data_IF_295781505623
#
_entry.id   IF_295781505623
#
_cell.length_a   1.000
_cell.length_b   1.000
_cell.length_c   1.000
_cell.angle_alpha   90.00
_cell.angle_beta   90.00
_cell.angle_gamma   90.00
#
_symmetry.space_group_name_H-M   'P 1'
#
loop_
_entity.id
_entity.type
_entity.pdbx_description
1 polymer ?
#
# COMPACT_ATOMS: atom_id res chain seq x y z
N UNK A 1 37.18 -14.71 -5.04
CA UNK A 1 37.65 -15.52 -4.53
C UNK A 1 39.47 -15.30 -4.88
N UNK A 2 39.60 -15.08 -6.27
CA UNK A 2 40.48 -14.97 -6.52
C UNK A 2 41.46 -13.91 -6.38
N UNK A 3 41.36 -13.05 -5.51
CA UNK A 3 41.59 -11.73 -4.70
C UNK A 3 42.10 -11.91 -3.41
N UNK A 4 41.55 -12.95 -2.87
CA UNK A 4 41.62 -13.21 -1.05
C UNK A 4 42.92 -13.68 -1.39
N UNK A 5 43.79 -13.41 -0.06
CA UNK A 5 45.00 -12.78 0.59
C UNK A 5 45.48 -14.75 0.85
N UNK A 6 44.62 -15.50 1.32
CA UNK A 6 45.02 -16.96 1.07
C UNK A 6 44.84 -17.96 -0.25
N UNK A 7 44.12 -17.39 -0.87
CA UNK A 7 44.51 -17.53 -2.68
C UNK A 7 45.29 -16.59 -3.51
N UNK A 8 45.86 -15.68 -3.33
CA UNK A 8 46.45 -14.86 -3.70
C UNK A 8 47.92 -14.86 -3.54
N UNK A 9 48.29 -16.04 -3.11
CA UNK A 9 49.82 -15.97 -2.96
C UNK A 9 50.73 -16.33 -3.51
N UNK A 10 51.64 -15.51 -4.13
CA UNK A 10 52.85 -16.04 -4.88
C UNK A 10 54.14 -17.02 -4.39
N UNK A 11 53.54 -17.77 -3.71
CA UNK A 11 53.95 -19.04 -3.10
C UNK A 11 54.02 -20.21 -4.22
N UNK A 12 54.55 -21.01 -4.22
CA UNK A 12 53.86 -22.22 -4.79
C UNK A 12 53.12 -23.14 -3.75
N UNK A 13 51.82 -23.78 -3.85
CA UNK A 13 51.13 -24.49 -2.78
C UNK A 13 51.68 -25.61 -2.91
N UNK A 14 51.95 -25.55 -1.66
CA UNK A 14 52.36 -27.38 -1.17
C UNK A 14 50.92 -28.14 0.12
N UNK A 15 51.12 -29.32 -0.46
CA UNK A 15 50.23 -30.06 0.81
C UNK A 15 50.03 -29.28 2.21
N UNK A 16 51.10 -28.68 2.55
CA UNK A 16 50.90 -27.92 3.54
C UNK A 16 51.00 -27.00 4.01
N UNK A 17 51.07 -26.45 2.35
CA UNK A 17 50.03 -24.83 2.59
C UNK A 17 48.66 -25.08 2.31
N UNK A 18 47.89 -26.01 1.54
CA UNK A 18 46.70 -26.35 2.06
C UNK A 18 46.22 -26.57 2.37
N UNK A 19 46.53 -27.89 3.81
CA UNK A 19 46.12 -28.36 4.50
C UNK A 19 45.85 -27.68 6.31
N UNK A 20 46.63 -26.30 5.82
CA UNK A 20 46.74 -24.89 6.54
C UNK A 20 45.34 -24.04 6.02
N UNK A 21 45.43 -23.32 5.20
CA UNK A 21 44.54 -22.91 4.17
C UNK A 21 42.80 -23.42 4.06
N UNK A 22 42.64 -24.86 3.69
CA UNK A 22 41.71 -25.43 3.46
C UNK A 22 40.57 -25.26 4.23
N UNK A 23 40.45 -25.24 5.38
CA UNK A 23 39.69 -25.10 6.21
C UNK A 23 38.79 -23.89 6.35
N UNK A 24 39.94 -22.70 6.08
CA UNK A 24 39.35 -20.84 6.22
C UNK A 24 38.81 -21.15 4.53
N UNK A 25 39.36 -21.62 3.74
CA UNK A 25 38.88 -21.37 2.78
C UNK A 25 37.35 -22.00 2.42
N UNK A 26 37.27 -23.44 2.59
CA UNK A 26 35.81 -24.05 3.13
C UNK A 26 34.86 -23.49 4.07
N UNK A 27 35.47 -22.56 4.74
CA UNK A 27 34.18 -21.76 5.94
C UNK A 27 33.82 -20.89 4.81
N UNK A 28 34.34 -20.16 4.12
CA UNK A 28 33.97 -18.95 2.80
C UNK A 28 33.61 -19.23 1.56
N UNK A 29 33.76 -20.13 1.46
CA UNK A 29 32.94 -21.52 0.27
C UNK A 29 31.91 -21.42 0.74
N UNK A 30 31.18 -21.91 2.05
CA UNK A 30 30.41 -22.37 2.63
C UNK A 30 29.32 -21.07 3.02
N UNK A 31 29.89 -19.73 3.39
CA UNK A 31 29.15 -18.62 3.36
C UNK A 31 29.02 -17.95 1.91
N UNK A 32 29.64 -18.06 1.21
CA UNK A 32 29.32 -17.67 -0.34
C UNK A 32 28.24 -18.38 -0.73
N UNK A 33 27.91 -19.80 -1.04
CA UNK A 33 27.64 -20.79 -1.33
C UNK A 33 26.09 -20.63 -0.54
N UNK A 34 26.34 -20.10 0.69
CA UNK A 34 24.73 -19.59 1.55
C UNK A 34 24.06 -18.54 0.88
N UNK A 35 24.63 -17.48 0.60
CA UNK A 35 24.45 -16.12 0.23
C UNK A 35 24.12 -16.38 -0.99
N UNK A 36 24.50 -16.98 -1.85
CA UNK A 36 24.14 -17.73 -3.67
C UNK A 36 22.89 -18.13 -3.38
N UNK A 37 22.30 -18.93 -2.74
CA UNK A 37 21.42 -19.72 -2.51
C UNK A 37 20.34 -18.70 -1.80
N UNK A 38 20.63 -17.96 -1.22
CA UNK A 38 19.65 -16.79 -0.47
C UNK A 38 19.46 -15.72 -1.87
N UNK A 39 20.31 -15.66 -2.79
CA UNK A 39 19.58 -14.32 -3.94
C UNK A 39 18.56 -15.27 -4.85
N UNK A 40 19.58 -16.60 -5.00
CA UNK A 40 18.53 -17.29 -6.39
C UNK A 40 17.55 -17.53 -5.73
N UNK A 41 17.39 -17.51 -4.60
CA UNK A 41 15.68 -17.83 -4.14
C UNK A 41 14.81 -16.23 -4.07
N UNK A 42 15.67 -15.17 -3.63
CA UNK A 42 14.82 -14.13 -3.40
C UNK A 42 14.57 -13.49 -5.11
N UNK A 43 15.76 -14.08 -5.88
CA UNK A 43 15.54 -13.54 -7.33
C UNK A 43 14.65 -13.82 -8.41
N UNK A 44 14.23 -15.70 -7.72
CA UNK A 44 13.51 -16.24 -7.83
C UNK A 44 11.83 -16.06 -7.76
N UNK A 45 11.67 -15.44 -6.36
CA UNK A 45 10.76 -15.26 -5.87
C UNK A 45 9.78 -13.73 -6.44
N UNK A 46 10.47 -12.56 -6.40
CA UNK A 46 10.43 -11.88 -7.59
C UNK A 46 10.50 -12.13 -8.82
N UNK A 47 10.81 -12.61 -9.95
CA UNK A 47 10.24 -13.16 -11.01
C UNK A 47 9.23 -13.82 -10.82
N UNK A 48 8.75 -14.68 -9.92
CA UNK A 48 7.25 -15.43 -9.71
C UNK A 48 5.97 -14.09 -9.49
N UNK A 49 6.22 -13.29 -8.84
CA UNK A 49 5.52 -12.44 -8.35
C UNK A 49 5.22 -11.12 -9.35
N UNK A 50 6.56 -10.68 -10.51
CA UNK A 50 6.00 -10.39 -11.70
C UNK A 50 4.78 -11.13 -12.44
N UNK A 51 5.04 -12.63 -12.42
CA UNK A 51 4.13 -13.04 -13.10
C UNK A 51 2.45 -13.12 -12.79
N UNK A 52 2.89 -13.72 -11.33
CA UNK A 52 1.40 -13.07 -10.54
C UNK A 52 0.76 -11.60 -10.71
N UNK A 53 1.46 -10.64 -11.41
CA UNK A 53 1.26 -9.29 -11.00
C UNK A 53 0.35 -9.17 -12.49
N UNK A 54 0.92 -10.01 -13.31
CA UNK A 54 0.36 -10.08 -15.30
C UNK A 54 -0.85 -10.51 -15.02
N UNK A 55 -1.05 -11.72 -14.13
CA UNK A 55 -2.01 -12.80 -14.19
C UNK A 55 -3.29 -11.67 -13.43
N UNK A 56 -2.86 -11.27 -12.37
CA UNK A 56 -3.90 -10.21 -11.82
C UNK A 56 -4.67 -8.84 -12.44
N UNK A 57 -3.35 -8.44 -13.28
CA UNK A 57 -3.77 -7.16 -13.96
C UNK A 57 -4.56 -8.01 -15.42
N UNK A 58 -4.52 -9.33 -15.89
CA UNK A 58 -5.16 -8.96 -16.63
C UNK A 58 -6.56 -10.30 -16.42
N UNK A 59 -6.59 -10.30 -15.16
CA UNK A 59 -7.85 -9.99 -14.77
C UNK A 59 -8.71 -8.91 -14.65
N UNK A 60 -7.71 -8.09 -14.04
CA UNK A 60 -8.53 -7.03 -14.02
C UNK A 60 -9.15 -6.16 -15.01
N UNK A 61 -8.56 -6.41 -16.33
CA UNK A 61 -9.59 -6.01 -17.75
C UNK A 61 -10.72 -6.91 -17.58
N UNK A 62 -11.16 -7.90 -17.19
CA UNK A 62 -11.97 -8.43 -17.08
C UNK A 62 -13.63 -7.90 -16.31
N UNK A 63 -13.04 -7.48 -15.27
CA UNK A 63 -13.65 -6.66 -14.39
C UNK A 63 -14.96 -5.02 -14.48
N UNK A 64 -15.53 -5.09 -14.03
CA UNK A 64 -16.22 -3.57 -13.87
C UNK A 64 -15.16 -2.39 -13.95
N UNK A 65 -15.61 -1.05 -14.73
CA UNK A 65 -14.65 0.11 -14.17
C UNK A 65 -14.88 0.23 -12.59
N UNK A 66 -13.61 0.88 -12.62
CA UNK A 66 -13.64 0.92 -10.87
C UNK A 66 -13.37 -0.04 -9.87
N UNK A 67 -13.05 -1.50 -10.96
CA UNK A 67 -12.12 -2.07 -10.05
C UNK A 67 -10.83 -2.19 -9.54
N UNK A 68 -10.66 -2.04 -8.74
CA UNK A 68 -8.93 -2.30 -7.82
C UNK A 68 -9.02 -3.75 -7.58
N UNK A 69 -8.18 -4.22 -7.95
CA UNK A 69 -6.78 -5.77 -7.38
C UNK A 69 -6.29 -5.81 -6.42
N UNK A 70 -6.32 -6.32 -5.94
CA UNK A 70 -5.15 -6.60 -4.29
C UNK A 70 -4.05 -6.63 -5.81
N UNK A 71 -2.76 -6.10 -4.82
CA UNK A 71 -1.61 -6.12 -5.41
C UNK A 71 -1.02 -7.53 -4.84
N UNK A 72 0.20 -8.13 -6.02
CA UNK A 72 0.66 -9.31 -5.90
C UNK A 72 1.17 -9.90 -4.61
N UNK A 73 1.92 -8.51 -4.04
CA UNK A 73 2.70 -9.29 -2.88
C UNK A 73 1.85 -8.96 -1.93
N UNK A 74 0.75 -8.89 -1.33
CA UNK A 74 -0.33 -9.09 -0.72
C UNK A 74 -1.38 -9.70 -0.92
N UNK A 75 -0.95 -10.86 -2.22
CA UNK A 75 -1.93 -12.05 -2.16
C UNK A 75 -0.95 -13.19 -1.99
N UNK A 76 0.53 -13.00 -2.06
CA UNK A 76 1.75 -13.88 -2.29
C UNK A 76 1.88 -14.63 -0.88
N UNK A 77 1.29 -14.08 0.16
CA UNK A 77 1.26 -14.83 1.37
C UNK A 77 0.61 -15.67 1.55
N UNK A 78 -0.99 -15.15 1.29
CA UNK A 78 -2.21 -16.09 1.34
C UNK A 78 -2.21 -17.63 -0.08
N UNK A 79 -2.86 -18.35 1.47
CA UNK A 79 -3.23 -19.97 0.37
C UNK A 79 -3.80 -19.44 -1.12
N UNK A 80 -4.02 -20.33 -1.93
CA UNK A 80 -2.76 -21.31 -2.46
C UNK A 80 -1.44 -20.26 -2.79
N UNK A 81 -1.52 -18.83 -3.31
CA UNK A 81 -0.25 -18.79 -4.16
C UNK A 81 1.44 -18.56 -3.33
N UNK A 82 0.80 -18.67 -1.51
CA UNK A 82 1.99 -18.79 -1.16
C UNK A 82 3.10 -19.76 -1.31
N UNK A 83 2.00 -21.38 -1.75
CA UNK A 83 2.60 -22.37 -2.04
C UNK A 83 3.87 -22.38 -3.42
N UNK A 84 3.14 -21.37 -4.62
CA UNK A 84 3.64 -21.36 -5.42
C UNK A 84 4.90 -19.94 -5.54
N UNK A 85 4.78 -19.41 -4.88
CA UNK A 85 5.75 -18.04 -4.63
C UNK A 85 6.81 -18.20 -3.82
N UNK A 86 6.84 -19.16 -2.99
CA UNK A 86 7.91 -19.56 -1.65
C UNK A 86 8.38 -20.72 -1.77
N UNK A 87 7.30 -21.72 -1.95
CA UNK A 87 7.79 -23.31 -1.51
C UNK A 87 8.17 -24.10 -3.41
N UNK A 88 7.97 -23.36 -4.41
CA UNK A 88 7.99 -24.01 -5.57
C UNK A 88 9.74 -24.17 -5.98
N UNK A 89 10.73 -24.87 -5.87
CA UNK A 89 11.97 -25.28 -6.36
C UNK A 89 12.20 -24.69 -7.57
N UNK A 90 13.63 -23.71 -6.97
CA UNK A 90 14.39 -22.49 -8.12
C UNK A 90 14.15 -23.14 -9.28
N UNK A 91 14.47 -24.18 -9.50
CA UNK A 91 15.17 -24.83 -10.78
C UNK A 91 13.62 -24.99 -11.45
N UNK A 92 12.54 -25.14 -11.12
CA UNK A 92 11.58 -25.07 -11.76
C UNK A 92 11.00 -23.79 -12.21
N UNK A 93 11.72 -22.18 -12.02
CA UNK A 93 12.03 -21.17 -12.58
C UNK A 93 10.30 -20.16 -12.07
N UNK A 94 10.10 -19.28 -12.87
CA UNK A 94 8.50 -18.16 -13.16
C UNK A 94 8.26 -18.46 -13.84
N UNK A 95 7.15 -19.70 -13.88
CA UNK A 95 6.29 -20.39 -14.54
C UNK A 95 4.86 -19.96 -14.58
N UNK A 96 4.14 -19.19 -15.74
CA UNK A 96 3.17 -18.76 -15.65
C UNK A 96 2.06 -20.27 -15.43
N UNK A 97 2.03 -21.18 -15.69
CA UNK A 97 1.38 -22.14 -15.72
C UNK A 97 1.03 -22.85 -14.08
N UNK A 98 1.93 -22.53 -13.10
CA UNK A 98 2.15 -22.87 -11.89
C UNK A 98 0.86 -21.95 -11.01
N UNK A 99 0.34 -21.53 -11.76
CA UNK A 99 -1.17 -20.34 -11.27
C UNK A 99 -2.23 -20.84 -11.64
N UNK A 100 -2.57 -21.91 -13.13
CA UNK A 100 -3.28 -22.53 -14.13
C UNK A 100 -4.53 -22.96 -12.91
N UNK A 101 -3.91 -23.35 -12.19
CA UNK A 101 -4.85 -24.10 -10.83
C UNK A 101 -5.39 -23.00 -10.28
N UNK A 102 -5.07 -22.09 -9.89
CA UNK A 102 -5.66 -21.07 -8.61
C UNK A 102 -6.52 -19.95 -9.36
N UNK A 103 -6.43 -19.77 -11.06
CA UNK A 103 -7.02 -18.58 -11.45
C UNK A 103 -9.01 -18.56 -11.41
N UNK A 104 -9.02 -20.01 -11.30
CA UNK A 104 -10.70 -20.62 -11.02
C UNK A 104 -10.76 -19.63 -9.52
N UNK A 105 -10.17 -20.05 -8.61
CA UNK A 105 -10.23 -19.48 -7.38
C UNK A 105 -10.23 -17.95 -7.07
N UNK A 106 -9.53 -17.25 -8.48
CA UNK A 106 -8.82 -16.21 -7.99
C UNK A 106 -9.98 -14.88 -7.78
N UNK A 107 -11.25 -14.83 -8.33
CA UNK A 107 -12.27 -13.66 -8.21
C UNK A 107 -12.77 -13.78 -6.35
N UNK A 108 -12.75 -15.22 -5.98
CA UNK A 108 -12.82 -15.33 -4.83
C UNK A 108 -11.75 -15.08 -3.48
N UNK A 109 -10.83 -14.79 -3.73
CA UNK A 109 -9.59 -14.51 -2.94
C UNK A 109 -9.36 -13.54 -3.12
N UNK A 110 -9.82 -12.61 -4.42
CA UNK A 110 -9.84 -11.26 -4.31
C UNK A 110 -10.78 -10.62 -3.52
N UNK A 111 -12.06 -10.73 -3.51
CA UNK A 111 -13.50 -10.55 -2.98
C UNK A 111 -13.17 -10.87 -1.14
N UNK A 112 -11.84 -11.50 -1.06
CA UNK A 112 -11.81 -12.05 0.74
C UNK A 112 -10.56 -10.97 0.91
N UNK A 113 -9.73 -10.21 -0.17
CA UNK A 113 -8.88 -9.63 0.14
C UNK A 113 -9.57 -8.25 0.68
N UNK A 114 -10.61 -8.06 -0.54
CA UNK A 114 -11.13 -6.96 -0.65
C UNK A 114 -11.91 -6.21 0.87
N UNK A 115 -13.29 -7.75 1.25
CA UNK A 115 -14.07 -7.41 2.36
C UNK A 115 -13.16 -7.57 3.50
N UNK A 116 -11.52 -8.15 3.54
CA UNK A 116 -10.53 -7.79 4.85
C UNK A 116 -10.12 -6.31 5.20
N UNK A 117 -9.73 -5.85 3.73
CA UNK A 117 -9.42 -4.55 3.85
C UNK A 117 -10.38 -3.18 4.20
N UNK A 118 -11.50 -3.55 4.12
CA UNK A 118 -13.28 -2.81 4.38
C UNK A 118 -13.15 -3.08 5.71
N UNK A 119 -13.15 -4.04 6.23
CA UNK A 119 -13.40 -4.50 7.67
C UNK A 119 -11.92 -3.63 8.62
N UNK A 120 -10.76 -3.85 7.95
CA UNK A 120 -9.98 -2.84 8.22
C UNK A 120 -10.35 -1.30 8.92
N UNK A 121 -10.75 -0.55 7.55
CA UNK A 121 -11.25 0.79 7.43
C UNK A 121 -12.04 1.05 8.14
N UNK A 122 -13.49 0.46 8.49
CA UNK A 122 -14.72 0.19 9.22
C UNK A 122 -13.78 0.09 10.74
N UNK A 123 -12.43 -0.62 10.91
CA UNK A 123 -12.44 -0.43 12.73
C UNK A 123 -11.89 0.60 13.16
N UNK A 124 -11.10 1.62 12.00
CA UNK A 124 -10.71 2.91 12.35
C UNK A 124 -11.94 3.77 11.99
N UNK A 125 -12.52 3.93 11.22
CA UNK A 125 -14.31 4.40 11.49
C UNK A 125 -15.10 4.18 12.79
N UNK A 126 -14.65 3.30 13.38
CA UNK A 126 -15.99 2.51 14.29
C UNK A 126 -14.81 3.19 15.97
N UNK A 127 -13.12 3.53 15.64
CA UNK A 127 -12.64 3.73 16.81
C UNK A 127 -12.81 5.14 17.02
N UNK A 128 -13.35 6.08 16.08
CA UNK A 128 -13.77 7.66 16.41
C UNK A 128 -15.24 8.06 16.28
N UNK A 129 -16.56 6.76 15.57
CA UNK A 129 -17.41 7.46 15.32
C UNK A 129 -18.20 6.52 16.29
N UNK A 130 -17.83 5.46 17.15
CA UNK A 130 -18.72 4.23 18.41
C UNK A 130 -18.87 3.25 17.08
N UNK A 131 -19.50 1.70 17.80
CA UNK A 131 -19.44 0.58 17.02
C UNK A 131 -20.28 0.44 16.13
N UNK A 132 -20.93 1.25 16.15
CA UNK A 132 -22.17 1.13 15.25
C UNK A 132 -22.16 1.32 13.71
N UNK A 133 -20.61 1.86 13.38
CA UNK A 133 -20.03 2.48 12.32
C UNK A 133 -20.31 0.91 11.36
N UNK A 134 -20.66 1.03 9.92
CA UNK A 134 -20.74 -0.25 8.98
C UNK A 134 -19.90 0.12 7.73
N UNK A 135 -20.54 -0.85 6.84
CA UNK A 135 -19.51 -0.25 4.89
C UNK A 135 -20.31 1.05 4.58
N UNK A 136 -21.36 1.44 5.21
CA UNK A 136 -22.03 2.79 4.46
C UNK A 136 -21.02 3.70 4.88
N UNK A 137 -20.65 4.01 5.94
CA UNK A 137 -19.86 4.97 7.08
C UNK A 137 -18.66 5.09 5.93
N UNK A 138 -17.83 4.16 5.23
CA UNK A 138 -16.75 4.15 4.46
C UNK A 138 -16.89 5.32 3.47
N UNK A 139 -18.17 5.49 2.88
CA UNK A 139 -19.03 6.40 1.60
C UNK A 139 -19.08 7.98 2.07
N UNK A 140 -19.19 8.37 3.59
CA UNK A 140 -19.52 9.39 3.82
C UNK A 140 -18.48 10.38 3.58
N UNK A 141 -19.33 11.81 2.61
CA UNK A 141 -18.06 12.76 2.83
C UNK A 141 -17.05 12.98 4.17
N UNK A 142 -17.45 12.36 5.33
CA UNK A 142 -16.47 12.75 6.89
C UNK A 142 -15.65 11.66 6.74
N UNK A 143 -15.73 10.03 6.19
CA UNK A 143 -14.74 9.67 6.07
C UNK A 143 -13.44 9.73 5.25
N UNK A 144 -12.72 10.33 6.38
CA UNK A 144 -11.45 11.11 5.37
C UNK A 144 -10.41 10.74 6.07
N UNK A 145 -9.44 9.87 5.65
CA UNK A 145 -8.19 8.81 5.71
C UNK A 145 -6.59 9.47 5.35
N UNK A 146 -5.92 9.27 6.25
CA UNK A 146 -4.70 9.55 5.81
C UNK A 146 -3.54 8.76 5.54
N UNK A 147 -2.96 8.60 4.79
CA UNK A 147 -1.56 7.95 4.60
C UNK A 147 -0.31 8.67 5.88
N UNK A 148 -0.01 7.91 6.85
CA UNK A 148 1.08 8.11 7.27
C UNK A 148 2.18 8.02 6.95
N UNK A 149 2.78 7.28 5.49
CA UNK A 149 3.98 7.80 5.08
C UNK A 149 4.02 8.58 3.84
N UNK A 150 3.11 9.03 2.90
CA UNK A 150 3.18 10.11 2.14
C UNK A 150 2.46 11.47 2.40
N UNK A 151 1.58 11.51 3.52
CA UNK A 151 0.39 12.26 4.50
C UNK A 151 -0.52 12.34 3.11
N UNK A 152 -0.87 11.88 2.19
CA UNK A 152 -1.56 11.82 1.10
C UNK A 152 -3.26 11.82 1.61
N UNK A 153 -4.07 12.77 1.76
CA UNK A 153 -5.41 12.65 2.12
C UNK A 153 -6.11 11.33 0.75
N UNK A 154 -6.79 10.61 1.63
CA UNK A 154 -7.23 9.64 0.85
C UNK A 154 -8.87 9.24 1.44
N UNK A 155 -9.71 8.85 0.28
CA UNK A 155 -11.48 8.39 0.78
C UNK A 155 -11.22 7.21 0.09
N UNK A 156 -12.56 6.48 0.51
CA UNK A 156 -12.68 5.14 -0.01
C UNK A 156 -13.36 5.56 -1.31
N UNK A 157 -13.05 4.62 -2.66
CA UNK A 157 -12.38 3.59 -2.32
C UNK A 157 -10.61 4.02 -3.30
N UNK A 158 -10.33 5.17 -2.59
CA UNK A 158 -9.03 5.15 -3.60
C UNK A 158 -7.87 4.99 -2.49
N UNK A 159 -8.20 4.52 -1.07
CA UNK A 159 -7.41 4.06 -0.14
C UNK A 159 -7.26 2.60 -0.54
N UNK A 160 -7.90 1.66 -1.13
CA UNK A 160 -7.59 0.28 -1.65
C UNK A 160 -6.67 0.16 -2.56
N UNK A 161 -6.44 1.68 -3.42
CA UNK A 161 -5.28 1.53 -4.71
C UNK A 161 -3.77 2.55 -4.40
N UNK A 162 -3.80 3.08 -3.09
CA UNK A 162 -2.90 3.68 -2.43
C UNK A 162 -1.40 3.64 -2.77
N UNK A 163 -0.63 3.81 -3.40
CA UNK A 163 0.60 3.02 -3.60
C UNK A 163 1.60 2.93 -2.17
N UNK A 164 1.42 3.74 -1.43
CA UNK A 164 2.23 3.16 -0.17
C UNK A 164 1.42 2.60 0.80
N UNK A 165 0.25 1.78 0.23
CA UNK A 165 -0.73 0.47 0.78
C UNK A 165 -0.28 -0.74 -0.23
N UNK A 166 -0.12 -0.58 -0.90
CA UNK A 166 -0.08 -1.44 -2.51
C UNK A 166 1.43 -1.96 -2.68
N UNK A 167 2.09 -0.72 -2.58
CA UNK A 167 3.46 -1.18 -3.03
C UNK A 167 4.63 -1.18 -1.99
N UNK A 168 5.33 -2.59 -2.01
CA UNK A 168 6.51 -3.14 -0.96
C UNK A 168 7.50 -2.17 -2.06
N UNK A 169 7.92 -1.12 -0.89
CA UNK A 169 9.55 -0.80 -1.81
C UNK A 169 10.28 -1.99 -1.58
N UNK A 170 10.88 -2.03 -3.19
CA UNK A 170 11.21 -3.33 -3.30
C UNK A 170 12.48 -4.03 -2.35
N UNK A 171 13.13 -2.84 -1.16
CA UNK A 171 14.36 -3.01 -0.61
C UNK A 171 14.04 -3.46 1.16
N UNK A 172 12.65 -3.63 1.45
CA UNK A 172 12.31 -3.69 2.53
C UNK A 172 12.20 -5.20 3.36
N UNK A 173 13.29 -5.58 4.03
CA UNK A 173 13.69 -6.72 4.37
C UNK A 173 12.76 -6.85 6.19
N UNK A 174 11.80 -5.78 6.15
CA UNK A 174 10.85 -5.70 7.17
C UNK A 174 9.36 -6.14 7.03
N UNK A 175 8.76 -6.84 8.16
CA UNK A 175 7.51 -7.49 8.06
C UNK A 175 6.21 -6.48 7.74
N UNK A 176 6.65 -5.20 7.88
CA UNK A 176 5.54 -4.30 7.56
C UNK A 176 4.42 -4.00 6.65
N UNK A 177 4.82 -4.61 5.73
CA UNK A 177 4.45 -4.63 4.75
C UNK A 177 3.29 -5.16 4.50
N UNK A 178 2.12 -5.30 5.23
CA UNK A 178 0.24 -5.91 4.80
C UNK A 178 -0.47 -4.33 4.45
N UNK A 179 -0.96 -4.48 3.46
CA UNK A 179 -1.95 -3.57 3.29
C UNK A 179 -2.38 -2.47 4.35
N UNK A 180 -2.60 -1.39 4.47
CA UNK A 180 -3.03 -0.34 5.54
C UNK A 180 -2.69 -0.32 6.81
N UNK A 181 -1.30 -0.56 6.81
CA UNK A 181 -0.63 -0.20 8.34
C UNK A 181 -0.34 1.35 8.02
N UNK A 182 -0.10 1.96 7.34
CA UNK A 182 0.14 3.48 7.49
C UNK A 182 -1.37 4.31 7.51
N UNK A 183 -2.48 3.42 7.05
CA UNK A 183 -4.01 4.49 7.31
C UNK A 183 -4.70 4.74 8.40
N UNK A 184 -4.44 6.25 8.80
CA UNK A 184 -5.54 6.60 9.86
C UNK A 184 -6.53 7.92 9.72
N UNK A 185 -7.71 7.23 10.34
CA UNK A 185 -8.57 8.43 10.29
C UNK A 185 -8.09 9.96 10.17
N UNK A 186 -8.10 11.13 9.78
CA UNK A 186 -7.83 12.16 9.25
C UNK A 186 -9.13 12.96 10.06
N UNK A 187 -8.67 12.40 11.78
CA UNK A 187 -9.87 13.69 11.82
C UNK A 187 -10.23 14.86 12.14
N UNK A 188 -9.12 15.77 11.57
CA UNK A 188 -8.74 17.00 11.65
C UNK A 188 -9.95 17.61 9.95
N UNK A 189 -9.43 16.66 9.12
CA UNK A 189 -10.13 16.90 8.10
C UNK A 189 -11.47 16.12 7.94
N UNK A 190 -11.90 15.45 8.70
CA UNK A 190 -13.49 14.74 8.61
C UNK A 190 -14.05 15.52 10.07
N UNK A 191 -13.70 16.70 10.68
CA UNK A 191 -14.32 17.76 11.37
C UNK A 191 -14.70 18.65 10.70
N UNK A 192 -13.12 19.11 9.71
CA UNK A 192 -13.86 20.10 8.49
C UNK A 192 -14.93 20.07 7.60
N UNK A 193 -14.76 18.38 6.89
CA UNK A 193 -15.77 18.01 6.26
C UNK A 193 -17.40 18.01 6.85
N UNK A 194 -17.51 18.03 7.98
CA UNK A 194 -18.80 17.87 9.08
C UNK A 194 -19.34 19.30 9.02
N UNK A 195 -18.48 20.48 9.33
CA UNK A 195 -18.50 21.76 9.77
C UNK A 195 -19.18 22.09 7.85
N UNK A 196 -18.36 21.94 6.96
CA UNK A 196 -18.58 22.39 5.67
C UNK A 196 -20.20 21.85 5.00
N UNK A 197 -20.24 20.30 5.42
CA UNK A 197 -21.62 19.99 5.04
C UNK A 197 -22.74 20.90 6.20
N UNK A 198 -22.59 21.05 7.46
CA UNK A 198 -23.39 21.97 8.04
C UNK A 198 -23.90 23.14 7.31
N UNK A 199 -22.76 23.88 6.97
CA UNK A 199 -22.68 25.34 6.03
C UNK A 199 -23.08 25.50 5.02
N UNK A 200 -23.42 23.92 4.21
CA UNK A 200 -23.91 23.51 2.74
C UNK A 200 -25.89 23.12 2.68
N UNK A 201 -25.76 22.99 4.22
CA UNK A 201 -27.54 22.35 4.93
C UNK A 201 -27.53 21.04 4.35
N UNK A 202 -26.40 20.12 4.58
CA UNK A 202 -26.62 19.04 4.42
C UNK A 202 -25.90 17.92 5.55
N UNK A 203 -26.71 16.83 5.93
CA UNK A 203 -26.42 16.11 7.05
C UNK A 203 -25.28 15.23 6.94
N UNK A 204 -23.91 15.50 7.78
CA UNK A 204 -22.94 14.84 7.84
C UNK A 204 -22.61 13.41 8.21
N UNK A 205 -24.07 12.53 8.40
CA UNK A 205 -24.03 11.17 9.06
C UNK A 205 -25.05 10.80 7.48
N UNK A 206 -25.24 11.44 6.74
CA UNK A 206 -25.84 10.43 5.72
C UNK A 206 -25.08 10.72 4.33
N UNK A 207 -24.87 12.33 3.79
CA UNK A 207 -24.04 12.80 2.60
C UNK A 207 -22.84 11.81 2.72
N UNK A 208 -22.66 11.55 1.33
CA UNK A 208 -21.33 10.94 0.42
C UNK A 208 -20.84 11.57 0.00
N UNK A 209 -19.52 11.11 -0.19
CA UNK A 209 -18.31 12.07 -0.57
C UNK A 209 -18.66 11.89 -2.11
N UNK A 210 -19.74 11.28 -3.34
CA UNK A 210 -20.22 11.30 -4.30
C UNK A 210 -21.24 12.24 -4.62
N UNK A 211 -22.03 12.30 -3.37
CA UNK A 211 -23.00 13.08 -3.93
C UNK A 211 -22.26 14.78 -3.27
N UNK A 212 -21.38 14.73 -2.71
CA UNK A 212 -20.80 16.17 -2.55
C UNK A 212 -20.35 16.73 -3.66
N UNK A 213 -19.81 15.78 -4.24
CA UNK A 213 -18.97 15.90 -5.64
C UNK A 213 -20.02 16.06 -7.12
N UNK A 214 -21.14 15.88 -6.78
CA UNK A 214 -22.36 15.99 -7.73
C UNK A 214 -22.52 17.86 -7.62
N UNK A 215 -22.93 18.03 -6.17
CA UNK A 215 -23.55 18.50 -5.74
C UNK A 215 -22.22 20.41 -6.31
N UNK A 216 -21.22 19.85 -5.88
CA UNK A 216 -19.54 20.87 -6.18
C UNK A 216 -19.72 22.18 -5.63
N UNK A 217 -20.26 22.64 -4.35
CA UNK A 217 -20.89 23.43 -3.67
C UNK A 217 -19.63 24.61 -3.60
N UNK A 218 -19.57 25.95 -3.99
CA UNK A 218 -18.27 26.99 -3.66
C UNK A 218 -19.18 27.51 -2.15
N UNK A 219 -17.45 27.32 -1.47
CA UNK A 219 -17.46 27.76 -0.10
C UNK A 219 -16.84 29.32 0.39
N UNK A 220 -17.58 30.56 0.41
CA UNK A 220 -17.14 31.44 0.49
C UNK A 220 -16.21 31.57 2.41
N UNK A 221 -14.43 32.14 2.18
CA UNK A 221 -14.27 32.40 3.03
C UNK A 221 -14.68 33.59 4.08
N UNK A 222 -15.66 33.55 4.84
CA UNK A 222 -15.75 35.47 5.44
C UNK A 222 -14.62 36.09 5.91
N UNK A 223 -13.46 35.35 6.20
CA UNK A 223 -12.12 36.18 7.02
C UNK A 223 -11.62 37.05 5.56
N UNK A 224 -11.25 36.22 4.60
CA UNK A 224 -10.68 36.52 3.33
C UNK A 224 -11.29 37.60 2.63
N UNK A 225 -11.19 38.80 2.71
CA UNK A 225 -11.63 40.03 2.41
C UNK A 225 -10.21 40.62 1.97
N UNK A 226 -10.44 40.93 0.33
CA UNK A 226 -9.08 41.46 -0.28
C UNK A 226 -9.92 43.24 -1.14
N UNK A 227 -9.50 44.21 -0.52
CA UNK A 227 -9.99 45.35 -0.92
C UNK A 227 -10.02 45.32 -2.38
N UNK A 228 -9.21 45.26 -3.06
CA UNK A 228 -9.38 44.86 -5.11
C UNK A 228 -9.88 43.38 -5.96
N UNK A 229 -10.46 42.84 -4.41
CA UNK A 229 -10.81 41.55 -5.22
C UNK A 229 -12.09 41.03 -4.78
N UNK A 230 -12.68 41.56 -3.61
CA UNK A 230 -13.35 41.29 -3.21
C UNK A 230 -13.72 39.79 -2.38
N UNK A 231 -14.60 39.08 -1.87
CA UNK A 231 -14.95 37.86 -1.12
C UNK A 231 -14.49 36.49 -1.98
N UNK A 232 -13.53 35.95 -1.25
CA UNK A 232 -13.07 34.61 -1.71
C UNK A 232 -13.82 33.90 -1.36
N UNK A 233 -14.38 33.01 -2.71
CA UNK A 233 -14.74 31.53 -3.25
C UNK A 233 -13.61 30.57 -3.23
N UNK A 234 -13.86 29.46 -2.35
CA UNK A 234 -13.25 28.18 -2.32
C UNK A 234 -14.14 27.16 -3.25
N UNK A 235 -13.46 25.93 -3.99
CA UNK A 235 -14.55 25.07 -4.52
C UNK A 235 -13.63 23.88 -3.34
N UNK A 236 -14.54 23.32 -2.74
CA UNK A 236 -14.92 22.45 -1.54
C UNK A 236 -13.60 21.80 -1.73
N UNK A 237 -13.05 21.00 -2.82
CA UNK A 237 -11.89 19.77 -2.79
C UNK A 237 -10.76 20.62 -2.40
N UNK A 238 -10.48 21.76 -2.85
CA UNK A 238 -9.35 22.40 -2.99
C UNK A 238 -9.57 22.89 -1.10
N UNK A 239 -10.12 23.35 -0.38
CA UNK A 239 -10.39 23.15 1.11
C UNK A 239 -9.99 22.33 1.54
N UNK A 240 -10.29 21.11 1.48
CA UNK A 240 -9.78 19.11 2.08
C UNK A 240 -8.02 19.67 1.61
N UNK A 241 -7.83 19.69 0.35
CA UNK A 241 -6.30 19.86 0.19
C UNK A 241 -5.57 21.00 0.61
N UNK A 242 -5.91 22.12 0.87
CA UNK A 242 -5.38 23.35 1.53
C UNK A 242 -4.57 23.39 2.53
N UNK A 243 -5.34 23.16 3.38
CA UNK A 243 -5.40 23.25 4.96
C UNK A 243 -4.22 22.36 5.94
N UNK A 244 -3.35 22.35 4.51
CA UNK A 244 -1.87 21.87 4.94
C UNK A 244 -0.45 23.15 4.96
N UNK A 245 -0.98 24.09 4.06
CA UNK A 245 0.04 25.11 3.73
C UNK A 245 0.19 26.15 4.31
N UNK A 246 -0.67 26.25 4.92
CA UNK A 246 -0.10 27.80 5.79
C UNK A 246 -1.63 27.66 6.74
N UNK A 247 -0.53 27.94 8.35
CA UNK A 247 -1.43 28.86 9.16
C UNK A 247 -2.92 30.17 8.67
N UNK A 248 -3.61 29.59 8.11
CA UNK A 248 -5.16 29.99 8.16
C UNK A 248 -6.09 29.34 9.38
N UNK A 249 -5.14 29.56 10.29
CA UNK A 249 -6.05 30.33 11.61
C UNK A 249 -7.20 30.90 11.40
N UNK A 250 -8.50 30.19 10.34
CA UNK A 250 -9.56 31.23 10.64
C UNK A 250 -9.99 30.67 11.56
N UNK A 251 -10.19 30.90 12.99
CA UNK A 251 -10.56 30.72 14.44
C UNK A 251 -12.23 30.68 13.76
N UNK A 252 -12.75 28.93 13.68
CA UNK A 252 -14.35 28.72 13.76
C UNK A 252 -14.49 29.00 15.17
N UNK A 253 -14.77 30.49 15.55
CA UNK A 253 -14.93 30.88 17.11
C UNK A 253 -16.85 31.20 16.80
N UNK A 254 -17.62 30.30 17.41
CA UNK A 254 -18.60 31.49 17.70
C UNK A 254 -18.56 32.80 18.39
#
# INVERSE_FOLDING_TARGET
LDEHKLVAQNRPMTDRIWMNIAPTLEKIMEGIKAQRILRERDEMRRKRLIVLDDVLREFGYTQPRGYIAPPAVDLAPMAPFKAIILDVPVDQGAIREHFNDVLPNLPSICDQFRAEQKRRLIQLVRAEYGQDADEDHLHLATSIFRCSQCSKTLIYPETLDHECCTYPGWLSTTPWFRWGGGLVLDKTRSSLMTSLLDCCGLDPKTTTFESLQELNPLVECQTCKTDDYGRVFIRWPELVCFMLYSYLICHFTD
#
